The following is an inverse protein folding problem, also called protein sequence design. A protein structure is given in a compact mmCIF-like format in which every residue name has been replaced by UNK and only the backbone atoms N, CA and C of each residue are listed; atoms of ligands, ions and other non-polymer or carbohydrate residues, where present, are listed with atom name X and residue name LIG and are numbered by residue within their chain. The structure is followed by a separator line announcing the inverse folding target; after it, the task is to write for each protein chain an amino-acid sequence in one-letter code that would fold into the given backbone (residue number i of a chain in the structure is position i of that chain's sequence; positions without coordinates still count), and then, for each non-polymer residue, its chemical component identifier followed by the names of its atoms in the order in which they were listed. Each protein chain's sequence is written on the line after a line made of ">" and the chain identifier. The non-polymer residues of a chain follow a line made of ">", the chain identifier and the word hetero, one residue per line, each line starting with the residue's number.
data_IF_239866192324
#
_entry.id   IF_239866192324
#
_cell.length_a   1.000
_cell.length_b   1.000
_cell.length_c   1.000
_cell.angle_alpha   90.00
_cell.angle_beta   90.00
_cell.angle_gamma   90.00
#
_symmetry.space_group_name_H-M   'P 1'
#
loop_
_entity.id
_entity.type
_entity.pdbx_description
1 polymer ?
#
# COMPACT_ATOMS: atom_id res chain seq x y z
N UNK A 1 -14.68 9.03 3.27
CA UNK A 1 -15.21 8.07 4.19
C UNK A 1 -16.90 8.75 4.59
N UNK A 2 -17.62 8.14 5.04
CA UNK A 2 -18.34 8.76 5.43
C UNK A 2 -18.63 9.53 6.74
N UNK A 3 -18.98 10.22 7.38
CA UNK A 3 -18.98 11.03 8.67
C UNK A 3 -18.82 10.52 9.98
N UNK A 4 -19.70 9.04 10.18
CA UNK A 4 -19.63 8.13 10.91
C UNK A 4 -19.23 7.18 10.80
N UNK A 5 -18.27 7.14 9.79
CA UNK A 5 -16.88 5.92 9.88
C UNK A 5 -16.53 5.64 10.63
N UNK A 6 -16.20 4.66 11.74
CA UNK A 6 -15.23 4.19 12.65
C UNK A 6 -13.88 4.03 12.46
N UNK A 7 -12.69 4.53 12.87
CA UNK A 7 -11.56 3.98 12.69
C UNK A 7 -11.17 3.86 14.41
N UNK A 8 -11.17 2.37 14.61
CA UNK A 8 -10.72 1.76 16.11
C UNK A 8 -9.23 1.61 15.80
N UNK A 9 -8.60 2.10 17.09
CA UNK A 9 -7.42 1.70 17.29
C UNK A 9 -6.47 0.81 16.94
N UNK A 10 -5.71 0.71 16.04
CA UNK A 10 -5.22 -0.79 15.53
C UNK A 10 -5.89 -1.59 14.14
N UNK A 11 -6.91 -0.69 13.72
CA UNK A 11 -7.64 -1.14 12.36
C UNK A 11 -7.17 -0.36 11.42
N UNK A 12 -7.34 -1.15 10.04
CA UNK A 12 -7.16 -0.99 8.79
C UNK A 12 -8.93 -0.73 8.03
N UNK A 13 -8.60 -0.31 6.28
CA UNK A 13 -10.03 -0.91 5.82
C UNK A 13 -9.15 -1.11 4.56
N UNK A 14 -9.93 -1.99 4.24
CA UNK A 14 -9.68 -2.54 2.70
C UNK A 14 -10.59 -2.22 1.58
N UNK A 15 -9.92 -1.30 0.90
CA UNK A 15 -10.94 -0.08 0.24
C UNK A 15 -11.29 -0.82 -1.65
N UNK A 16 -10.38 -1.76 -1.99
CA UNK A 16 -10.77 -2.47 -3.12
C UNK A 16 -10.56 -3.89 -3.19
N UNK A 17 -11.00 -5.00 -2.97
CA UNK A 17 -10.82 -5.99 -3.19
C UNK A 17 -11.79 -7.39 -4.25
N UNK A 18 -11.17 -8.51 -4.57
CA UNK A 18 -12.04 -8.91 -5.49
C UNK A 18 -11.16 -10.49 -4.91
N UNK A 19 -12.04 -11.84 -5.62
CA UNK A 19 -11.27 -12.98 -5.45
C UNK A 19 -10.04 -13.58 -6.38
N UNK A 20 -9.90 -12.41 -7.47
CA UNK A 20 -8.85 -12.50 -8.57
C UNK A 20 -7.42 -11.56 -8.13
N UNK A 21 -7.96 -11.32 -6.85
CA UNK A 21 -6.61 -9.99 -6.21
C UNK A 21 -4.89 -10.63 -6.40
N UNK A 22 -4.05 -10.78 -7.53
CA UNK A 22 -2.94 -11.50 -7.17
C UNK A 22 -2.01 -10.78 -6.37
N UNK A 23 -1.83 -9.89 -5.50
CA UNK A 23 -1.35 -9.40 -4.81
C UNK A 23 -1.73 -8.07 -3.53
N UNK A 24 -1.42 -7.35 -2.77
CA UNK A 24 -2.00 -6.69 -2.00
C UNK A 24 -1.01 -5.24 -1.90
N UNK A 25 -1.64 -4.41 -1.83
CA UNK A 25 -1.21 -3.01 -1.89
C UNK A 25 -1.69 -2.28 -0.72
N UNK A 26 -0.68 -1.96 0.33
CA UNK A 26 -1.07 -1.65 1.36
C UNK A 26 -0.64 0.32 1.52
N UNK A 27 -1.15 1.10 1.86
CA UNK A 27 -0.95 2.81 1.94
C UNK A 27 -1.56 3.33 3.57
N UNK A 28 -1.10 4.62 3.41
CA UNK A 28 -1.77 5.42 4.47
C UNK A 28 -1.77 7.04 3.52
N UNK A 29 -2.18 8.02 4.02
CA UNK A 29 -2.95 8.74 3.75
C UNK A 29 -2.68 9.23 2.19
N UNK A 30 -2.05 10.34 1.23
CA UNK A 30 -1.94 10.43 0.42
C UNK A 30 -1.51 9.06 -0.49
N UNK A 31 -1.10 8.49 -0.47
CA UNK A 31 -0.39 6.67 -1.00
C UNK A 31 -1.78 6.19 -1.38
N UNK A 32 -2.52 6.02 -0.49
CA UNK A 32 -3.95 5.55 -0.51
C UNK A 32 -4.59 5.36 -2.11
N UNK A 33 -4.33 7.02 -2.18
CA UNK A 33 -5.55 7.32 -3.24
C UNK A 33 -4.46 6.90 -4.63
N UNK A 34 -2.84 7.38 -4.98
CA UNK A 34 -2.27 6.67 -5.39
C UNK A 34 -2.02 5.10 -5.86
N UNK A 35 -2.61 4.39 -4.85
CA UNK A 35 -3.23 2.80 -4.96
C UNK A 35 -4.15 2.40 -5.55
N UNK A 36 -5.07 3.36 -5.35
CA UNK A 36 -6.35 2.97 -5.59
C UNK A 36 -6.43 3.37 -7.51
N UNK A 37 -5.57 4.69 -7.75
CA UNK A 37 -5.58 5.10 -9.14
C UNK A 37 -4.73 3.80 -9.95
N UNK A 38 -3.58 3.50 -9.19
CA UNK A 38 -2.95 2.27 -9.81
C UNK A 38 -3.53 1.08 -9.98
N UNK A 39 -4.47 0.56 -8.91
CA UNK A 39 -5.40 -0.57 -9.27
C UNK A 39 -6.55 -0.49 -10.28
N UNK A 40 -7.01 0.64 -11.03
CA UNK A 40 -7.98 1.37 -11.44
C UNK A 40 -7.01 0.74 -13.10
N UNK A 41 -5.60 1.67 -13.40
CA UNK A 41 -5.32 1.46 -14.52
C UNK A 41 -4.53 -0.53 -14.47
N UNK A 42 -4.27 -1.52 -13.52
CA UNK A 42 -3.62 -2.74 -13.43
C UNK A 42 -5.27 -3.51 -13.89
N UNK A 43 -6.43 -2.73 -13.92
CA UNK A 43 -7.91 -3.46 -14.04
C UNK A 43 -7.64 -2.90 -15.24
N UNK A 44 -7.62 -2.14 -15.72
CA UNK A 44 -7.87 -1.97 -17.68
C UNK A 44 -7.51 -2.70 -18.21
N UNK A 45 -5.80 -3.24 -17.52
CA UNK A 45 -5.12 -4.33 -18.16
C UNK A 45 -5.67 -5.84 -17.87
N UNK A 46 -6.47 -5.92 -16.41
CA UNK A 46 -6.91 -7.93 -16.61
C UNK A 46 -5.94 -7.83 -14.96
N UNK A 47 -5.43 -7.30 -14.50
CA UNK A 47 -4.79 -7.15 -13.24
C UNK A 47 -5.50 -6.89 -12.40
N UNK A 48 -5.94 -7.80 -10.99
CA UNK A 48 -6.84 -7.45 -10.33
C UNK A 48 -5.52 -7.40 -8.71
N UNK A 49 -5.77 -6.40 -8.17
CA UNK A 49 -4.89 -5.98 -6.75
C UNK A 49 -5.70 -5.57 -5.69
N UNK A 50 -5.51 -6.08 -4.20
CA UNK A 50 -6.34 -5.58 -2.84
C UNK A 50 -5.67 -4.34 -2.69
N UNK A 51 -6.47 -2.93 -2.23
CA UNK A 51 -5.54 -2.08 -1.37
C UNK A 51 -6.24 -1.94 0.11
N UNK A 52 -5.60 -1.33 0.79
CA UNK A 52 -5.66 -1.46 2.38
C UNK A 52 -5.05 0.22 2.39
N UNK A 53 -6.21 0.80 3.17
CA UNK A 53 -5.69 2.41 3.98
C UNK A 53 -5.06 1.54 5.23
N UNK A 54 -4.31 0.89 5.61
CA UNK A 54 -3.63 1.09 7.04
C UNK A 54 -3.10 2.80 7.44
N UNK A 55 -4.80 3.05 8.12
CA UNK A 55 -4.67 4.58 8.78
C UNK A 55 -3.92 4.19 10.46
N UNK A 56 -4.01 3.34 11.11
CA UNK A 56 -3.17 2.77 12.24
C UNK A 56 -2.00 2.03 12.08
N UNK A 57 -0.90 3.07 12.22
CA UNK A 57 0.64 2.64 11.89
C UNK A 57 0.98 1.69 12.97
N UNK A 58 0.74 2.47 14.26
CA UNK A 58 0.78 1.95 15.45
C UNK A 58 -0.57 1.80 16.27
N UNK A 59 -1.12 0.83 16.85
CA UNK A 59 -0.59 -0.40 16.35
C UNK A 59 -1.29 -0.82 15.18
N UNK A 60 -0.53 -1.37 14.11
CA UNK A 60 -0.93 -1.85 12.85
C UNK A 60 -1.80 -2.96 12.85
N UNK A 61 -2.81 -3.07 12.00
CA UNK A 61 -3.63 -3.88 11.96
C UNK A 61 -2.97 -5.13 11.20
N UNK A 62 -2.33 -6.40 12.08
CA UNK A 62 -1.34 -7.22 11.94
C UNK A 62 -2.62 -8.51 11.49
N UNK A 63 -4.31 -8.78 12.03
CA UNK A 63 -4.79 -9.30 11.38
C UNK A 63 -5.36 -9.67 10.14
N UNK A 64 -5.81 -8.37 9.52
CA UNK A 64 -6.60 -8.64 8.16
C UNK A 64 -4.97 -8.33 7.40
N UNK A 65 -3.87 -7.74 7.63
CA UNK A 65 -2.60 -7.53 6.57
C UNK A 65 -2.03 -9.06 6.62
N UNK A 66 -2.17 -10.08 7.83
CA UNK A 66 -2.22 -11.51 7.26
C UNK A 66 -2.87 -12.42 6.36
N UNK A 67 -4.37 -11.77 6.81
CA UNK A 67 -5.36 -12.51 6.14
C UNK A 67 -5.22 -12.01 4.27
N UNK A 68 -4.88 -10.53 4.21
CA UNK A 68 -4.46 -10.01 3.22
C UNK A 68 -3.42 -11.01 2.41
N UNK A 69 -2.44 -10.97 2.82
CA UNK A 69 -1.57 -11.38 2.17
C UNK A 69 -1.68 -13.27 2.32
N UNK A 70 -2.23 -13.68 2.61
CA UNK A 70 -2.31 -15.10 2.60
C UNK A 70 -3.73 -15.33 1.58
N UNK A 71 -4.57 -14.22 0.81
CA UNK A 71 -5.24 -14.42 0.34
C UNK A 71 -5.03 -13.66 -1.42
N UNK A 72 -4.00 -13.09 -1.25
CA UNK A 72 -3.12 -12.30 -2.68
C UNK A 72 -1.96 -13.10 -2.65
N UNK A 73 -1.88 -14.55 -2.54
CA UNK A 73 -0.22 -14.81 -3.07
C UNK A 73 0.77 -14.63 -2.18
N UNK A 74 0.38 -14.02 -1.25
CA UNK A 74 1.84 -14.24 -0.30
C UNK A 74 2.42 -12.57 -0.77
N UNK A 75 2.26 -11.32 -1.20
CA UNK A 75 2.89 -10.87 -1.73
C UNK A 75 2.30 -9.17 -1.42
N UNK A 76 2.99 -8.35 -0.52
CA UNK A 76 2.84 -7.11 -0.04
C UNK A 76 3.41 -5.92 -0.89
N UNK A 77 2.63 -4.95 -1.38
CA UNK A 77 3.46 -3.77 -1.61
C UNK A 77 3.05 -2.27 -0.17
N UNK A 78 4.03 -2.18 -0.28
CA UNK A 78 3.51 -1.04 0.90
C UNK A 78 4.42 0.18 0.52
N UNK A 79 3.25 1.17 0.37
CA UNK A 79 3.59 3.04 -0.41
C UNK A 79 3.17 3.40 0.35
N UNK A 80 4.52 4.62 0.71
CA UNK A 80 4.43 5.39 1.82
C UNK A 80 5.24 7.21 1.40
N UNK A 81 4.39 7.86 1.91
CA UNK A 81 5.48 9.65 1.55
C UNK A 81 5.96 9.64 3.37
N UNK A 82 7.12 8.55 3.28
CA UNK A 82 7.52 8.88 4.41
C UNK A 82 9.26 8.09 3.94
N UNK A 83 10.31 8.79 4.64
CA UNK A 83 11.33 7.33 4.71
C UNK A 83 11.18 6.18 4.72
N UNK A 84 12.30 5.23 4.14
CA UNK A 84 12.15 3.97 4.09
C UNK A 84 12.07 3.08 5.92
N UNK A 85 12.93 3.80 6.42
CA UNK A 85 13.25 3.45 7.85
C UNK A 85 11.61 3.88 8.67
N UNK A 86 11.66 3.11 9.86
CA UNK A 86 10.84 3.49 10.78
C UNK A 86 9.48 3.58 10.41
N UNK A 87 8.74 3.29 9.09
CA UNK A 87 7.46 3.34 8.97
C UNK A 87 6.37 2.70 8.95
N UNK A 88 5.48 2.96 7.75
CA UNK A 88 4.55 1.99 7.88
C UNK A 88 4.97 0.38 7.00
N UNK A 89 5.65 0.48 6.49
CA UNK A 89 6.47 -0.53 5.92
C UNK A 89 7.66 -1.16 6.76
N UNK A 90 7.84 -0.54 7.99
CA UNK A 90 8.56 -1.88 8.93
C UNK A 90 7.46 -2.18 9.80
N UNK A 91 6.32 -1.64 9.90
CA UNK A 91 5.23 -2.16 10.62
C UNK A 91 4.55 -3.18 9.99
N UNK A 92 4.61 -3.03 8.83
CA UNK A 92 4.02 -3.90 7.70
C UNK A 92 4.97 -5.31 8.20
N UNK A 93 6.20 -5.03 7.83
CA UNK A 93 6.94 -6.25 8.10
C UNK A 93 7.06 -7.27 9.08
N UNK A 94 7.15 -5.81 10.72
CA UNK A 94 6.93 -6.62 11.79
C UNK A 94 5.98 -7.37 11.86
N UNK A 95 4.56 -7.02 11.15
CA UNK A 95 3.08 -7.57 11.82
C UNK A 95 3.22 -8.81 11.00
N UNK A 96 3.68 -9.41 9.64
CA UNK A 96 3.29 -10.44 8.97
C UNK A 96 5.05 -11.33 9.12
N UNK A 97 6.46 -10.73 9.64
CA UNK A 97 7.67 -12.03 9.33
C UNK A 97 7.65 -12.25 8.27
N UNK A 98 8.05 -13.65 8.03
CA UNK A 98 8.23 -14.25 7.20
C UNK A 98 6.97 -14.62 6.31
N UNK A 99 5.89 -14.25 6.65
CA UNK A 99 4.29 -14.91 5.83
C UNK A 99 3.95 -14.46 4.87
N UNK A 100 4.85 -13.58 4.11
CA UNK A 100 4.68 -12.55 3.18
C UNK A 100 6.21 -12.01 2.76
N UNK A 101 6.18 -11.89 1.30
CA UNK A 101 7.08 -11.26 0.66
C UNK A 101 6.55 -9.58 0.12
N UNK A 102 7.90 -8.76 1.04
CA UNK A 102 7.06 -6.60 1.11
C UNK A 102 8.03 -6.64 0.25
N UNK A 103 7.65 -5.59 -0.34
CA UNK A 103 8.02 -4.80 -1.33
C UNK A 103 7.82 -2.84 -0.92
N UNK A 104 9.39 -2.70 -0.78
CA UNK A 104 8.28 -0.99 0.13
C UNK A 104 8.94 0.03 -0.93
N UNK A 105 7.53 0.93 -1.27
CA UNK A 105 8.10 2.23 -1.97
C UNK A 105 7.65 3.27 -1.03
N UNK A 106 8.96 4.00 -1.03
CA UNK A 106 9.18 4.94 -0.03
C UNK A 106 10.18 5.95 -0.25
N UNK A 107 10.13 7.39 0.47
CA UNK A 107 11.21 8.12 -0.07
C UNK A 107 12.82 7.88 0.40
N UNK A 108 13.04 7.94 -0.32
CA UNK A 108 14.56 7.44 0.05
C UNK A 108 15.98 8.53 0.32
N UNK A 109 15.70 9.35 -0.21
CA UNK A 109 16.77 10.93 -0.37
C UNK A 109 15.75 11.96 0.19
N UNK A 110 16.40 13.31 0.40
CA UNK A 110 15.84 14.63 0.92
C UNK A 110 15.27 15.09 -0.49
N UNK A 111 13.63 15.17 0.30
CA UNK A 111 13.16 16.00 -1.37
C UNK A 111 13.34 17.41 -1.56
N UNK A 112 12.95 18.01 -2.33
CA UNK A 112 13.29 18.98 -3.21
C UNK A 112 11.60 19.82 -3.27
N UNK A 113 11.72 21.17 -3.58
CA UNK A 113 10.14 21.99 -3.60
C UNK A 113 10.05 21.49 -5.27
N UNK A 114 8.61 21.35 -5.46
CA UNK A 114 7.58 21.34 -7.00
C UNK A 114 6.20 21.25 -6.33
N UNK A 115 5.36 20.49 -7.27
CA UNK A 115 4.20 20.52 -7.15
C UNK A 115 3.77 18.80 -6.66
N UNK A 116 2.88 18.99 -5.42
CA UNK A 116 2.62 17.41 -5.02
C UNK A 116 2.83 16.59 -5.98
N UNK A 117 2.18 16.18 -6.79
CA UNK A 117 1.68 14.95 -7.64
C UNK A 117 3.14 14.50 -8.66
N UNK A 118 3.62 15.87 -8.70
CA UNK A 118 5.31 15.61 -9.79
C UNK A 118 5.93 15.12 -8.73
N UNK A 119 6.22 15.43 -7.18
CA UNK A 119 7.37 14.73 -6.46
C UNK A 119 6.47 13.57 -5.88
N UNK A 120 5.70 12.84 -5.92
CA UNK A 120 5.39 11.67 -5.58
C UNK A 120 5.56 10.55 -6.57
N UNK A 121 6.19 11.47 -8.28
CA UNK A 121 6.26 10.40 -8.97
C UNK A 121 8.08 10.61 -9.16
N UNK A 122 8.47 11.84 -8.90
CA UNK A 122 9.87 11.68 -8.34
C UNK A 122 10.71 10.98 -7.50
N UNK A 123 10.08 10.90 -6.53
CA UNK A 123 10.35 9.94 -5.27
C UNK A 123 9.87 8.86 -5.49
N UNK A 124 9.59 8.21 -6.43
CA UNK A 124 9.16 6.93 -6.43
C UNK A 124 7.51 5.89 -5.92
N UNK A 125 6.71 7.16 -5.35
CA UNK A 125 5.69 6.72 -4.59
C UNK A 125 4.13 7.00 -5.30
N UNK A 126 4.27 7.23 -6.36
CA UNK A 126 3.07 7.60 -7.31
C UNK A 126 2.45 6.29 -7.91
N UNK A 127 1.39 6.19 -8.46
CA UNK A 127 0.57 5.32 -9.34
C UNK A 127 1.09 4.58 -10.03
N UNK A 128 2.13 5.18 -10.66
CA UNK A 128 2.71 4.45 -11.95
C UNK A 128 3.74 3.55 -11.31
N UNK A 129 4.46 4.11 -10.42
CA UNK A 129 5.12 2.95 -9.47
C UNK A 129 4.81 1.87 -8.99
N UNK A 130 3.75 1.99 -7.89
CA UNK A 130 2.69 1.31 -7.87
C UNK A 130 2.93 0.44 -8.76
N UNK A 131 2.18 0.64 -9.87
CA UNK A 131 2.15 -0.47 -11.34
C UNK A 131 3.25 -0.93 -11.52
N UNK A 132 4.42 -0.16 -11.49
CA UNK A 132 5.78 -0.98 -12.24
C UNK A 132 6.12 -1.97 -11.03
N UNK A 133 6.07 -1.80 -9.88
CA UNK A 133 6.30 -2.66 -9.07
C UNK A 133 4.88 -3.65 -8.74
N UNK A 134 4.09 -3.61 -9.51
CA UNK A 134 2.92 -4.88 -9.46
C UNK A 134 3.42 -5.43 -10.27
N UNK A 135 3.88 -5.06 -11.63
CA UNK A 135 3.61 -6.07 -12.83
C UNK A 135 5.04 -6.75 -12.73
N UNK A 136 6.24 -6.10 -12.12
CA UNK A 136 7.49 -7.06 -11.64
C UNK A 136 7.36 -7.86 -10.83
N UNK A 137 6.19 -8.33 -9.74
CA UNK A 137 6.05 -9.52 -9.00
C UNK A 137 4.62 -10.29 -9.63
N UNK A 138 4.89 -10.27 -10.48
CA UNK A 138 3.40 -11.03 -11.06
C UNK A 138 4.18 -12.28 -12.30
#
# INVERSE_FOLDING_TARGET
>A
YANDERFPIGGSKILRRSEEDRLTVIGAGITVHEALKAAETLAAEGIRIRVIDAYSVKPVDRATILAAAKQTGGKLIVVEDHYEEGGLGDAVLNAVGNAAHVVKLAVREIPRSGPPEALLDTYGISSKHIVQAVKSLL
#
